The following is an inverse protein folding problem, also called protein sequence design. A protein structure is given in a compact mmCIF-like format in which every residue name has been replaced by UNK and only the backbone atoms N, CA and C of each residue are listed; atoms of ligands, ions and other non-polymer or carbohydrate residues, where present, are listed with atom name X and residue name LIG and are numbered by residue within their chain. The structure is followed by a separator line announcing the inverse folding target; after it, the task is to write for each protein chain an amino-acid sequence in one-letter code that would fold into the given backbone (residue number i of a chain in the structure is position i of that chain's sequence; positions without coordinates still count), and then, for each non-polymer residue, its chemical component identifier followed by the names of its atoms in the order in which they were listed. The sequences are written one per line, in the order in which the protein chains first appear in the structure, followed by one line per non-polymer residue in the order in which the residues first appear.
data_IF_075156197090
#
_entry.id   IF_075156197090
#
_cell.length_a   1.000
_cell.length_b   1.000
_cell.length_c   1.000
_cell.angle_alpha   90.00
_cell.angle_beta   90.00
_cell.angle_gamma   90.00
#
_symmetry.space_group_name_H-M   'P 1'
#
loop_
_entity.id
_entity.type
_entity.pdbx_description
1 polymer ?
#
# COMPACT_ATOMS: atom_id res chain seq x y z
N UNK A 1 35.23 -20.92 -6.00
CA UNK A 1 34.47 -21.07 -5.03
C UNK A 1 34.81 -20.31 -3.77
N UNK A 2 36.09 -20.96 -2.86
CA UNK A 2 36.58 -20.89 -1.81
C UNK A 2 36.97 -19.35 -1.45
N UNK A 3 37.66 -18.63 -2.81
CA UNK A 3 37.95 -17.38 -2.12
C UNK A 3 36.63 -16.21 -1.94
N UNK A 4 35.68 -16.29 -3.27
CA UNK A 4 34.68 -15.67 -2.77
C UNK A 4 33.80 -15.56 -1.47
N UNK A 5 34.16 -16.89 -0.70
CA UNK A 5 33.59 -16.74 0.52
C UNK A 5 34.47 -16.06 1.31
N UNK A 6 35.70 -16.22 1.31
CA UNK A 6 36.78 -15.50 2.53
C UNK A 6 36.90 -14.16 1.96
N UNK A 7 35.98 -13.63 0.47
CA UNK A 7 36.13 -11.83 0.57
C UNK A 7 34.42 -11.92 1.68
N UNK A 8 33.76 -12.35 1.30
CA UNK A 8 32.45 -12.40 2.04
C UNK A 8 32.51 -11.97 3.51
N UNK A 9 33.24 -12.91 3.62
CA UNK A 9 33.52 -12.74 5.35
C UNK A 9 34.24 -11.92 6.17
N UNK A 10 35.68 -11.42 4.85
CA UNK A 10 36.35 -10.63 5.46
C UNK A 10 35.29 -9.53 4.95
N UNK A 11 34.40 -8.97 4.52
CA UNK A 11 33.84 -7.68 4.42
C UNK A 11 32.11 -7.60 5.42
N UNK A 12 32.11 -8.87 5.85
CA UNK A 12 31.23 -8.85 6.93
C UNK A 12 32.10 -8.66 8.12
N UNK A 13 32.90 -9.29 8.51
CA UNK A 13 33.72 -8.62 10.04
C UNK A 13 34.16 -7.25 9.43
N UNK A 14 34.47 -6.72 8.54
CA UNK A 14 34.53 -5.05 8.25
C UNK A 14 33.32 -4.34 8.84
N UNK A 15 32.21 -5.31 8.45
CA UNK A 15 30.61 -3.84 9.01
C UNK A 15 30.63 -4.38 10.03
N UNK A 16 30.70 -5.03 11.12
CA UNK A 16 30.68 -5.32 12.09
C UNK A 16 31.69 -4.72 13.07
N UNK A 17 32.69 -4.17 12.38
CA UNK A 17 33.72 -3.73 13.21
C UNK A 17 33.19 -2.10 13.20
N UNK A 18 32.13 -1.68 12.32
CA UNK A 18 32.27 -0.27 11.92
C UNK A 18 33.22 0.29 10.58
N UNK A 19 34.05 -0.40 10.44
CA UNK A 19 35.09 0.07 9.88
C UNK A 19 34.49 0.57 8.31
N UNK A 20 33.18 -0.25 7.83
CA UNK A 20 32.38 -0.20 6.51
C UNK A 20 31.08 0.65 6.80
N UNK A 21 30.72 1.40 6.22
CA UNK A 21 29.56 2.19 6.62
C UNK A 21 28.43 0.80 6.24
N UNK A 22 27.30 1.11 7.32
CA UNK A 22 26.12 0.22 7.08
C UNK A 22 25.55 0.86 5.64
N UNK A 23 25.03 -0.18 4.36
CA UNK A 23 24.73 0.10 3.27
C UNK A 23 23.54 1.00 3.84
N UNK A 24 23.30 2.20 3.30
CA UNK A 24 22.46 3.03 3.68
C UNK A 24 21.87 2.93 2.42
N UNK A 25 20.59 2.02 2.54
CA UNK A 25 19.45 2.05 1.64
C UNK A 25 18.99 3.15 2.05
N UNK A 26 18.42 4.17 0.98
CA UNK A 26 17.91 5.23 1.44
C UNK A 26 16.62 5.21 1.77
N UNK A 27 16.28 5.57 2.94
CA UNK A 27 15.08 5.29 3.35
C UNK A 27 14.10 5.48 2.22
N UNK A 28 13.08 4.63 1.64
CA UNK A 28 12.19 4.76 0.79
C UNK A 28 11.61 5.65 1.46
N UNK A 29 10.92 6.53 0.36
CA UNK A 29 10.27 7.96 0.54
C UNK A 29 8.58 7.30 1.24
N UNK A 30 8.47 6.31 2.26
CA UNK A 30 6.87 6.59 2.76
C UNK A 30 5.83 7.37 2.13
N UNK A 31 5.16 6.66 1.36
CA UNK A 31 4.05 7.25 0.72
C UNK A 31 3.10 7.65 2.41
N UNK A 32 2.43 8.95 2.22
CA UNK A 32 1.51 9.65 3.20
C UNK A 32 0.01 8.67 2.81
N UNK A 33 -0.50 8.48 3.56
CA UNK A 33 -1.91 8.13 3.33
C UNK A 33 -2.79 9.27 4.08
N UNK A 34 -3.29 9.99 3.53
CA UNK A 34 -3.94 11.55 3.68
C UNK A 34 -5.89 11.40 3.85
N UNK A 35 -6.18 10.33 3.44
CA UNK A 35 -7.16 9.37 3.72
C UNK A 35 -7.83 9.11 4.98
N UNK A 36 -9.02 8.95 5.26
CA UNK A 36 -9.49 8.01 6.88
C UNK A 36 -8.96 6.74 6.50
N UNK A 37 -8.65 6.40 8.03
CA UNK A 37 -8.43 5.04 8.22
C UNK A 37 -9.55 3.55 7.60
N UNK A 38 -10.64 4.19 7.74
CA UNK A 38 -11.72 3.71 7.44
C UNK A 38 -11.89 2.97 6.18
N UNK A 39 -11.57 4.22 5.04
CA UNK A 39 -11.35 4.12 3.64
C UNK A 39 -10.23 3.45 2.80
N UNK A 40 -9.20 3.12 3.69
CA UNK A 40 -7.94 2.30 3.44
C UNK A 40 -8.31 1.08 3.92
N UNK A 41 -9.29 0.93 5.25
CA UNK A 41 -9.57 -0.98 5.25
C UNK A 41 -10.79 -0.75 4.23
N UNK A 42 -11.41 -0.47 3.86
CA UNK A 42 -12.40 -0.33 3.06
C UNK A 42 -11.83 -0.83 1.38
N UNK A 43 -11.11 -0.09 1.13
CA UNK A 43 -9.84 -0.46 0.03
C UNK A 43 -9.18 -2.04 0.13
N UNK A 44 -8.73 -2.20 1.48
CA UNK A 44 -8.51 -3.30 1.57
C UNK A 44 -9.23 -4.42 1.15
N UNK A 45 -10.33 -4.02 1.80
CA UNK A 45 -11.34 -5.55 1.86
C UNK A 45 -11.96 -5.92 0.56
N UNK A 46 -11.84 -4.54 -0.29
CA UNK A 46 -12.15 -4.58 -1.47
C UNK A 46 -11.07 -6.02 -2.45
N UNK A 47 -10.07 -5.21 -2.27
CA UNK A 47 -8.52 -5.91 -2.77
C UNK A 47 -8.76 -7.17 -2.30
N UNK A 48 -9.04 -7.39 -1.45
CA UNK A 48 -9.02 -8.95 -0.70
C UNK A 48 -10.13 -9.90 -1.74
N UNK A 49 -11.60 -9.38 -1.55
CA UNK A 49 -13.06 -10.03 -1.74
C UNK A 49 -12.67 -10.08 -3.17
N UNK A 50 -11.47 -9.18 -4.26
CA UNK A 50 -11.52 -9.38 -5.92
C UNK A 50 -10.15 -10.45 -6.01
N UNK A 51 -9.80 -10.89 -4.62
CA UNK A 51 -8.35 -11.70 -5.05
C UNK A 51 -7.31 -10.91 -5.81
N UNK A 52 -7.26 -9.18 -6.13
CA UNK A 52 -6.48 -9.31 -7.21
C UNK A 52 -5.01 -8.98 -6.66
N UNK A 53 -4.47 -9.75 -5.85
CA UNK A 53 -3.22 -9.51 -5.10
C UNK A 53 -2.85 -11.17 -4.65
N UNK A 54 -1.53 -11.29 -5.58
CA UNK A 54 -1.00 -12.53 -5.17
C UNK A 54 -1.31 -13.98 -5.70
N UNK A 55 -2.38 -13.85 -6.67
CA UNK A 55 -3.52 -14.95 -7.18
C UNK A 55 -4.82 -14.68 -6.13
N UNK A 56 -4.84 -13.94 -5.13
CA UNK A 56 -5.64 -14.32 -4.02
C UNK A 56 -5.26 -14.95 -2.51
N UNK A 57 -3.97 -15.50 -2.87
CA UNK A 57 -3.02 -16.23 -1.33
C UNK A 57 -3.17 -15.41 -0.29
N UNK A 58 -2.80 -13.93 -0.30
CA UNK A 58 -2.35 -12.75 0.57
C UNK A 58 -3.57 -12.83 1.68
N UNK A 59 -3.42 -12.73 3.20
CA UNK A 59 -4.48 -12.76 3.97
C UNK A 59 -4.59 -10.86 4.31
N UNK A 60 -5.63 -11.07 4.64
CA UNK A 60 -6.19 -9.36 5.17
C UNK A 60 -5.28 -8.88 6.03
N UNK A 61 -4.61 -10.17 6.68
CA UNK A 61 -3.49 -9.32 7.75
C UNK A 61 -2.15 -8.99 7.34
N UNK A 62 -2.18 -9.98 6.58
CA UNK A 62 -0.57 -9.42 5.51
C UNK A 62 -1.19 -8.10 4.61
N UNK A 63 -2.09 -7.96 4.05
CA UNK A 63 -2.26 -7.06 3.12
C UNK A 63 -2.60 -5.95 4.02
N UNK A 64 -3.26 -5.89 5.29
CA UNK A 64 -3.11 -4.71 6.05
C UNK A 64 -1.62 -4.51 6.28
N UNK A 65 -0.38 -5.08 6.65
CA UNK A 65 1.05 -4.90 7.09
C UNK A 65 1.63 -4.35 5.75
N UNK A 66 1.08 -4.59 4.32
CA UNK A 66 1.46 -4.23 3.52
C UNK A 66 1.40 -2.85 3.42
N UNK A 67 -0.22 -2.66 3.23
CA UNK A 67 -0.58 -1.05 3.03
C UNK A 67 -0.04 -0.36 4.07
N UNK A 68 -0.21 -0.33 5.29
CA UNK A 68 0.42 0.00 6.18
C UNK A 68 1.77 0.75 6.12
N UNK A 69 2.62 -0.38 5.77
CA UNK A 69 4.24 -0.39 5.23
C UNK A 69 4.53 1.12 4.20
N UNK A 70 3.67 0.46 2.85
CA UNK A 70 3.85 1.58 1.79
C UNK A 70 3.01 2.93 1.81
N UNK A 71 1.63 3.41 3.03
CA UNK A 71 0.89 4.57 3.27
C UNK A 71 2.33 5.07 4.45
N UNK A 72 2.61 4.38 5.12
CA UNK A 72 2.96 5.10 6.50
C UNK A 72 2.08 5.35 7.51
N UNK A 73 1.26 4.53 7.44
CA UNK A 73 -0.14 4.56 8.69
C UNK A 73 0.28 3.34 9.05
N UNK A 74 -0.72 3.40 10.66
CA UNK A 74 -1.44 2.28 11.00
C UNK A 74 -2.64 1.77 10.68
N UNK A 75 -2.71 0.65 10.33
CA UNK A 75 -4.17 -0.16 10.45
C UNK A 75 -4.22 -0.66 11.75
N UNK A 76 -4.93 -0.03 12.78
CA UNK A 76 -5.87 -1.12 13.84
C UNK A 76 -6.97 -1.48 13.87
N UNK A 77 -7.14 -2.43 14.88
CA UNK A 77 -8.22 -2.98 14.67
C UNK A 77 -9.10 -3.31 13.14
N UNK A 78 -8.35 -3.66 12.16
CA UNK A 78 -8.62 -3.65 10.97
C UNK A 78 -10.19 -4.31 10.65
N UNK A 79 -10.62 -6.10 10.94
CA UNK A 79 -11.66 -6.26 11.22
C UNK A 79 -12.66 -5.64 12.16
N UNK A 80 -12.90 -5.05 12.81
CA UNK A 80 -14.02 -3.84 13.54
C UNK A 80 -14.44 -3.06 12.67
N UNK A 81 -13.22 -2.44 12.36
CA UNK A 81 -13.69 -1.11 11.33
C UNK A 81 -14.25 -1.56 10.21
N UNK A 82 -14.19 -3.08 9.49
CA UNK A 82 -14.81 -3.72 8.31
C UNK A 82 -16.05 -4.30 8.84
N UNK A 83 -16.72 -4.28 9.91
CA UNK A 83 -17.95 -5.04 10.49
C UNK A 83 -18.27 -3.44 10.87
N UNK A 84 -17.70 -2.43 11.17
CA UNK A 84 -18.54 -0.65 11.01
C UNK A 84 -19.07 -0.42 9.59
N UNK A 85 -17.97 -0.75 8.87
CA UNK A 85 -18.59 -0.85 7.50
C UNK A 85 -19.91 -1.68 6.82
N UNK A 86 -19.86 -2.70 7.45
CA UNK A 86 -21.05 -4.08 6.92
C UNK A 86 -21.87 -3.49 7.70
N UNK A 87 -22.30 -2.91 8.71
CA UNK A 87 -23.30 -2.60 9.61
C UNK A 87 -23.63 -1.37 8.96
N UNK A 88 -23.49 -0.71 8.10
CA UNK A 88 -24.00 0.83 7.24
C UNK A 88 -25.41 0.86 6.92
N UNK A 89 -26.27 1.48 6.99
CA UNK A 89 -27.62 1.12 6.74
C UNK A 89 -27.81 1.93 5.49
N UNK A 90 -27.16 2.75 4.80
CA UNK A 90 -27.36 3.08 3.68
C UNK A 90 -27.16 2.56 2.50
N UNK A 91 -28.15 2.84 1.44
CA UNK A 91 -27.55 2.26 0.17
C UNK A 91 -26.87 1.72 -0.05
N UNK A 92 -25.82 2.43 0.03
CA UNK A 92 -24.31 1.59 -0.21
C UNK A 92 -23.73 1.50 1.22
N UNK A 93 -22.85 0.54 0.99
CA UNK A 93 -21.74 0.26 2.15
C UNK A 93 -20.43 0.78 1.93
N UNK A 94 -20.03 0.74 0.64
CA UNK A 94 -19.27 1.37 0.02
C UNK A 94 -18.38 2.71 0.02
N UNK A 95 -18.73 3.53 0.42
CA UNK A 95 -18.68 4.64 0.91
C UNK A 95 -17.43 5.18 0.12
N UNK A 96 -15.90 4.51 0.00
CA UNK A 96 -15.13 5.37 -0.21
C UNK A 96 -14.83 4.81 -1.95
N UNK A 97 -14.93 3.60 -2.26
CA UNK A 97 -15.00 2.55 -3.48
C UNK A 97 -16.21 3.82 -4.22
N UNK A 98 -17.37 4.21 -3.93
CA UNK A 98 -17.95 4.76 -4.88
C UNK A 98 -17.35 6.11 -5.13
N UNK A 99 -16.71 7.03 -4.18
CA UNK A 99 -16.52 8.06 -4.59
C UNK A 99 -15.02 7.97 -5.28
N UNK A 100 -13.96 6.68 -5.22
CA UNK A 100 -12.90 6.34 -5.95
C UNK A 100 -13.68 6.23 -7.22
N UNK A 101 -15.00 5.73 -7.68
CA UNK A 101 -15.10 5.07 -9.35
C UNK A 101 -16.27 6.33 -9.72
N UNK A 102 -16.54 7.41 -8.95
CA UNK A 102 -17.26 8.54 -9.02
C UNK A 102 -16.26 9.63 -9.71
N UNK A 103 -15.08 9.67 -9.08
CA UNK A 103 -14.20 10.41 -9.24
C UNK A 103 -13.16 10.73 -10.63
N UNK A 104 -12.89 9.15 -10.57
CA UNK A 104 -12.25 8.78 -11.66
C UNK A 104 -13.09 8.98 -12.96
N UNK A 105 -14.16 8.67 -13.29
CA UNK A 105 -15.13 8.55 -14.03
C UNK A 105 -15.01 10.27 -14.62
N UNK A 106 -15.50 11.25 -13.91
CA UNK A 106 -15.70 12.36 -13.95
C UNK A 106 -14.23 13.15 -14.54
N UNK A 107 -13.28 12.06 -14.09
CA UNK A 107 -12.03 12.54 -14.89
C UNK A 107 -11.78 12.24 -15.97
N UNK A 108 -12.20 11.18 -16.30
CA UNK A 108 -11.66 10.70 -17.77
C UNK A 108 -12.84 11.39 -18.70
N UNK A 109 -14.12 12.04 -18.02
CA UNK A 109 -14.85 12.81 -19.06
C UNK A 109 -14.41 13.95 -19.23
N UNK A 110 -13.96 14.66 -18.04
CA UNK A 110 -12.99 15.88 -18.19
C UNK A 110 -12.13 15.98 -19.38
N UNK A 111 -11.41 14.46 -19.42
CA UNK A 111 -10.03 14.13 -20.39
C UNK A 111 -10.66 14.30 -21.34
N UNK A 112 -11.73 13.37 -21.94
CA UNK A 112 -12.57 13.40 -23.07
C UNK A 112 -12.55 14.68 -23.96
N UNK A 113 -13.27 15.71 -23.00
CA UNK A 113 -14.18 17.12 -23.48
C UNK A 113 -12.86 17.48 -23.54
N UNK A 114 -11.61 17.73 -23.11
CA UNK A 114 -10.31 18.59 -23.47
C UNK A 114 -9.33 17.88 -24.41
N UNK A 115 -9.83 16.88 -25.25
CA UNK A 115 -9.13 16.33 -26.40
C UNK A 115 -7.94 15.21 -25.88
N UNK A 116 -8.54 14.76 -24.90
CA UNK A 116 -6.91 13.47 -24.00
C UNK A 116 -5.64 14.19 -23.78
N UNK A 117 -5.59 15.85 -23.64
CA UNK A 117 -4.48 16.31 -23.23
C UNK A 117 -4.36 16.04 -21.28
N UNK A 118 -3.83 15.71 -21.21
CA UNK A 118 -3.36 15.51 -19.37
C UNK A 118 -2.76 16.13 -19.35
N UNK A 119 -3.08 17.25 -18.41
CA UNK A 119 -2.04 17.93 -17.33
C UNK A 119 -1.03 17.29 -16.66
N UNK A 120 0.12 16.95 -16.51
CA UNK A 120 0.77 15.92 -15.49
C UNK A 120 0.65 17.18 -14.27
N UNK A 121 0.42 16.42 -13.05
CA UNK A 121 0.45 17.06 -11.63
C UNK A 121 1.87 17.05 -11.36
#
# INVERSE_FOLDING_TARGET
MLFVIDTELKLLKMRMQGVLPASQSKPAKKFCWTGKIVDLVELLYALDTCNCINNGEIGVEELAEVLSNIFGVEIKNCYNIYMNIKCRKNDSRTYFLDELREKLNKRMIESDLKGGKFKKR
#
